data_IF_970519850092
#
_entry.id   IF_970519850092
#
_cell.length_a   1.000
_cell.length_b   1.000
_cell.length_c   1.000
_cell.angle_alpha   90.00
_cell.angle_beta   90.00
_cell.angle_gamma   90.00
#
_symmetry.space_group_name_H-M   'P 1'
#
loop_
_entity.id
_entity.type
_entity.pdbx_description
1 polymer ?
#
# COMPACT_ATOMS: atom_id res chain seq x y z
N UNK A 1 10.13 8.78 -18.15
CA UNK A 1 9.60 9.84 -18.91
C UNK A 1 10.46 10.96 -19.31
N UNK A 2 11.37 11.30 -20.01
CA UNK A 2 12.47 12.07 -20.52
C UNK A 2 11.38 13.13 -22.00
N UNK A 3 11.32 12.61 -22.57
CA UNK A 3 10.26 13.40 -24.04
C UNK A 3 9.61 14.59 -23.85
N UNK A 4 8.81 14.39 -22.98
CA UNK A 4 7.67 15.42 -22.92
C UNK A 4 8.51 16.29 -22.27
N UNK A 5 10.08 16.66 -21.34
CA UNK A 5 10.29 17.94 -21.14
C UNK A 5 11.17 19.03 -22.15
N UNK A 6 11.46 18.20 -22.89
CA UNK A 6 12.36 18.65 -24.20
C UNK A 6 11.10 18.91 -24.47
N UNK A 7 9.90 19.17 -25.13
CA UNK A 7 8.72 19.52 -25.98
C UNK A 7 8.48 20.71 -25.36
N UNK A 8 8.27 20.86 -24.33
CA UNK A 8 7.45 22.35 -23.56
C UNK A 8 8.45 22.75 -22.78
N UNK A 9 9.90 22.17 -22.80
CA UNK A 9 10.64 22.96 -22.03
C UNK A 9 11.30 24.45 -22.83
N UNK A 10 11.26 25.54 -22.47
CA UNK A 10 11.63 26.82 -22.29
C UNK A 10 12.86 27.35 -21.53
N UNK A 11 13.43 27.87 -21.94
CA UNK A 11 14.98 28.22 -21.25
C UNK A 11 14.15 29.99 -20.57
N UNK A 12 14.34 29.94 -19.30
CA UNK A 12 13.98 30.98 -18.47
C UNK A 12 14.72 32.44 -19.21
N UNK A 13 13.88 33.80 -18.69
CA UNK A 13 14.46 35.08 -19.63
C UNK A 13 15.45 34.85 -18.66
N UNK A 14 15.78 34.77 -17.14
CA UNK A 14 16.83 34.81 -15.99
C UNK A 14 16.90 33.57 -15.30
N UNK A 15 18.70 33.44 -15.06
CA UNK A 15 18.83 32.15 -14.62
C UNK A 15 18.58 32.10 -13.02
N UNK A 16 17.99 33.35 -12.54
CA UNK A 16 17.83 33.47 -10.94
C UNK A 16 17.16 32.73 -10.34
N UNK A 17 17.25 32.22 -9.31
CA UNK A 17 16.62 30.58 -8.54
C UNK A 17 15.60 31.96 -7.73
N UNK A 18 14.25 31.40 -7.98
CA UNK A 18 13.09 31.99 -7.66
C UNK A 18 12.30 30.95 -6.79
N UNK A 19 12.83 29.87 -6.58
CA UNK A 19 12.17 28.95 -5.43
C UNK A 19 12.56 29.10 -4.09
N UNK A 20 11.53 29.06 -3.94
CA UNK A 20 11.21 29.23 -1.89
C UNK A 20 11.68 27.90 -1.39
N UNK A 21 12.29 28.11 -0.29
CA UNK A 21 12.61 26.97 0.79
C UNK A 21 11.53 26.39 1.36
N UNK A 22 11.22 25.17 1.21
CA UNK A 22 10.25 24.32 2.17
C UNK A 22 10.04 24.93 3.36
N UNK A 23 8.68 25.39 3.58
CA UNK A 23 8.33 26.06 5.08
C UNK A 23 8.56 24.77 5.96
N UNK A 24 9.19 25.25 7.59
CA UNK A 24 9.49 24.38 8.35
C UNK A 24 8.17 23.78 8.72
N UNK A 25 8.47 22.26 9.08
CA UNK A 25 7.35 21.67 9.18
C UNK A 25 6.09 21.30 8.22
N UNK A 26 6.18 21.62 6.68
CA UNK A 26 5.68 21.02 5.87
C UNK A 26 6.32 19.83 5.57
N UNK A 27 5.91 18.19 5.30
CA UNK A 27 6.65 17.24 4.87
C UNK A 27 6.09 17.12 4.01
N UNK A 28 6.89 17.44 2.30
CA UNK A 28 6.64 17.64 1.27
C UNK A 28 5.73 15.74 0.61
N UNK A 29 7.00 14.96 1.30
CA UNK A 29 6.72 13.32 0.80
C UNK A 29 5.13 13.04 1.58
N UNK A 30 5.29 13.25 2.41
CA UNK A 30 4.13 13.55 2.87
C UNK A 30 2.49 13.54 2.05
N UNK A 31 3.00 15.05 1.52
CA UNK A 31 1.46 15.15 0.62
C UNK A 31 1.58 14.84 -0.76
N UNK A 32 2.56 14.77 -1.15
CA UNK A 32 2.89 14.44 -2.35
C UNK A 32 2.75 12.85 -2.76
N UNK A 33 2.83 12.12 -2.00
CA UNK A 33 2.39 10.74 -1.80
C UNK A 33 0.98 10.34 -2.71
N UNK A 34 1.30 9.09 -2.91
CA UNK A 34 -0.14 8.22 -3.28
C UNK A 34 -0.35 7.19 -2.00
N UNK A 35 -1.94 8.06 -1.97
CA UNK A 35 -2.68 7.17 -0.85
C UNK A 35 -3.52 6.24 -1.08
N UNK A 36 -3.08 4.89 -0.61
CA UNK A 36 -4.17 4.36 -1.08
C UNK A 36 -5.23 3.65 0.16
N UNK A 37 -6.42 3.62 0.37
CA UNK A 37 -7.10 3.03 1.30
C UNK A 37 -6.97 1.60 1.22
N UNK A 38 -6.74 0.76 1.83
CA UNK A 38 -7.15 -0.84 2.36
C UNK A 38 -7.40 -1.33 3.85
N UNK A 39 -8.43 -2.64 4.04
CA UNK A 39 -8.31 -3.07 5.04
C UNK A 39 -7.47 -3.92 5.29
N UNK A 40 -7.41 -3.46 6.63
CA UNK A 40 -6.57 -4.84 7.76
C UNK A 40 -6.80 -6.09 7.84
N UNK A 41 -6.13 -6.97 7.58
CA UNK A 41 -6.42 -8.32 8.17
C UNK A 41 -6.86 -8.74 9.31
N UNK A 42 -7.38 -9.86 9.71
CA UNK A 42 -7.68 -9.92 11.04
C UNK A 42 -6.58 -10.96 11.34
N UNK A 43 -5.47 -11.18 10.87
CA UNK A 43 -3.91 -11.77 10.75
C UNK A 43 -3.27 -10.39 10.39
N UNK A 44 -3.32 -9.15 10.63
CA UNK A 44 -2.97 -8.07 10.58
C UNK A 44 -1.86 -7.99 9.63
N UNK A 45 -2.32 -8.52 8.23
CA UNK A 45 -1.36 -8.20 7.30
C UNK A 45 -2.50 -7.56 5.92
N UNK A 46 -2.06 -7.03 5.65
CA UNK A 46 -1.87 -6.26 4.41
C UNK A 46 -1.30 -6.47 2.91
N UNK A 47 -2.60 -6.17 2.02
CA UNK A 47 -1.59 -6.74 0.45
C UNK A 47 -1.81 -5.53 -0.26
N UNK A 48 -0.80 -5.27 -0.64
CA UNK A 48 -0.39 -3.87 -1.44
C UNK A 48 0.61 -4.21 -2.11
N UNK A 49 0.37 -3.72 -3.79
CA UNK A 49 1.30 -4.20 -4.73
C UNK A 49 1.76 -5.60 -5.49
N UNK A 50 0.68 -6.48 -5.05
CA UNK A 50 1.31 -7.74 -4.95
C UNK A 50 2.00 -8.51 -3.77
N UNK A 51 2.32 -7.30 -2.74
CA UNK A 51 3.20 -7.60 -1.64
C UNK A 51 2.19 -8.15 -0.30
N UNK A 52 3.05 -8.74 0.54
CA UNK A 52 1.66 -8.76 1.90
C UNK A 52 2.71 -8.11 3.06
N UNK A 53 2.05 -7.28 3.95
CA UNK A 53 3.06 -6.66 4.90
C UNK A 53 2.30 -6.67 5.91
N UNK A 54 3.17 -7.50 7.01
CA UNK A 54 2.30 -7.41 8.62
C UNK A 54 2.82 -6.17 9.38
N UNK A 55 1.63 -5.29 10.21
CA UNK A 55 1.75 -3.91 11.22
C UNK A 55 2.26 -4.84 12.50
N UNK A 56 3.24 -4.37 12.66
CA UNK A 56 3.76 -5.04 14.51
C UNK A 56 3.18 -4.00 15.31
N UNK A 57 2.79 -3.12 15.51
CA UNK A 57 2.51 -1.93 16.01
C UNK A 57 0.92 -2.79 16.44
N UNK A 58 0.12 -3.11 15.30
CA UNK A 58 -1.26 -3.22 15.12
C UNK A 58 -0.89 -4.86 16.01
N UNK A 59 -0.19 -5.81 15.76
CA UNK A 59 -0.08 -7.09 16.71
C UNK A 59 0.14 -6.89 18.04
N UNK A 60 1.13 -5.59 18.30
CA UNK A 60 0.98 -5.17 19.59
C UNK A 60 -0.25 -4.48 20.58
N UNK A 61 -1.23 -4.21 20.17
CA UNK A 61 -1.64 -3.41 20.52
C UNK A 61 -1.63 -1.92 21.18
N UNK A 62 -0.80 -1.55 20.16
CA UNK A 62 -0.13 -0.36 21.25
C UNK A 62 -0.16 0.93 20.49
N UNK A 63 -1.87 1.24 19.95
CA UNK A 63 -1.88 1.99 19.10
C UNK A 63 -2.61 2.80 20.59
N UNK A 64 -1.93 3.97 20.94
CA UNK A 64 -2.36 4.63 22.50
C UNK A 64 -3.41 5.40 21.94
N UNK A 65 -3.69 5.68 20.86
CA UNK A 65 -4.68 6.94 20.55
C UNK A 65 -6.33 5.95 20.08
N UNK A 66 -6.32 4.57 20.01
CA UNK A 66 -7.37 4.01 19.76
C UNK A 66 -7.70 3.04 21.00
N UNK A 67 -8.79 2.91 21.64
CA UNK A 67 -9.83 2.74 22.72
C UNK A 67 -9.03 1.04 22.66
N UNK A 68 -8.68 0.55 23.87
CA UNK A 68 -8.22 -0.24 24.28
C UNK A 68 -9.51 -1.37 23.78
N UNK A 69 -9.10 -2.57 23.05
CA UNK A 69 -10.08 -3.59 22.14
C UNK A 69 -11.07 -2.87 21.23
N UNK A 70 -10.33 -1.85 20.50
CA UNK A 70 -11.09 -1.23 19.06
C UNK A 70 -9.91 -2.21 18.01
N UNK A 71 -10.51 -2.97 17.03
CA UNK A 71 -10.11 -3.37 15.63
C UNK A 71 -10.19 -2.49 14.81
N UNK A 72 -8.91 -2.44 14.40
CA UNK A 72 -8.72 -1.56 12.73
C UNK A 72 -8.92 -1.78 11.80
N UNK A 73 -9.81 -1.50 11.19
CA UNK A 73 -10.96 -2.37 9.95
C UNK A 73 -10.23 -1.30 8.68
N UNK A 74 -9.79 -0.52 8.55
CA UNK A 74 -9.25 0.83 7.40
C UNK A 74 -8.40 1.34 8.18
N UNK A 75 -6.93 1.40 6.92
CA UNK A 75 -5.94 2.00 7.54
C UNK A 75 -5.63 2.69 5.66
N UNK A 76 -4.59 3.56 5.54
CA UNK A 76 -3.95 4.02 4.51
C UNK A 76 -2.45 3.70 4.30
N UNK A 77 -2.20 3.44 3.10
CA UNK A 77 -0.66 2.60 2.69
C UNK A 77 -0.30 4.55 1.61
N UNK A 78 0.44 4.82 1.92
CA UNK A 78 1.20 6.09 1.19
C UNK A 78 2.22 5.48 0.49
N UNK A 79 2.49 5.48 -0.65
CA UNK A 79 3.49 5.50 -1.58
C UNK A 79 4.36 6.50 -1.73
N UNK A 80 6.04 6.88 -1.23
CA UNK A 80 6.17 7.89 -1.72
C UNK A 80 6.85 8.08 -2.81
N UNK A 81 7.25 9.00 -3.58
CA UNK A 81 7.95 9.66 -4.23
C UNK A 81 9.34 8.73 -4.68
N UNK A 82 10.27 8.85 -3.48
CA UNK A 82 11.34 7.84 -2.96
C UNK A 82 11.30 5.94 -3.28
N UNK A 83 9.29 6.23 -3.67
CA UNK A 83 8.68 4.69 -3.55
C UNK A 83 9.19 3.69 -2.28
N UNK A 84 9.48 4.82 -1.35
CA UNK A 84 9.23 4.09 0.40
C UNK A 84 7.46 3.84 0.50
N UNK A 85 7.34 3.28 1.64
CA UNK A 85 6.08 2.30 1.40
C UNK A 85 5.85 3.11 3.31
N UNK A 86 4.43 4.13 3.24
CA UNK A 86 4.49 4.29 4.76
C UNK A 86 2.98 3.63 4.90
N UNK A 87 2.79 3.13 6.10
CA UNK A 87 1.63 2.55 6.99
C UNK A 87 1.02 3.43 7.57
N UNK A 88 -0.21 4.17 7.31
CA UNK A 88 -0.58 5.33 8.37
C UNK A 88 -2.33 4.63 8.78
N UNK A 89 -2.51 4.93 10.31
CA UNK A 89 -4.12 4.79 10.82
C UNK A 89 -4.10 5.87 11.65
N UNK A 90 -5.16 6.66 11.56
CA UNK A 90 -5.49 7.87 11.81
C UNK A 90 -4.75 8.92 12.43
N UNK A 91 -3.59 9.30 11.03
CA UNK A 91 -2.19 10.19 11.27
C UNK A 91 -1.21 9.81 11.81
N UNK A 92 -1.48 8.34 12.91
CA UNK A 92 -0.28 7.78 12.93
C UNK A 92 0.30 6.91 12.01
N UNK A 93 1.93 7.04 11.85
CA UNK A 93 2.54 6.23 11.39
C UNK A 93 3.01 4.54 12.13
N UNK A 94 2.48 3.57 11.27
CA UNK A 94 2.81 2.44 11.92
C UNK A 94 4.08 1.31 11.36
N UNK A 95 4.56 1.07 12.25
CA UNK A 95 6.20 -0.03 12.27
C UNK A 95 5.30 -1.21 10.73
N UNK A 96 5.83 -1.97 10.41
CA UNK A 96 5.50 -2.71 9.66
C UNK A 96 6.93 -3.43 9.39
N UNK A 97 6.88 -5.02 8.66
CA UNK A 97 7.10 -6.04 8.27
C UNK A 97 7.14 -6.38 6.94
N UNK A 98 8.05 -6.07 5.84
CA UNK A 98 7.66 -6.73 4.31
C UNK A 98 7.84 -8.45 4.97
N UNK A 99 6.81 -9.59 3.88
CA UNK A 99 6.45 -10.71 4.15
C UNK A 99 7.27 -10.77 2.74
N UNK A 100 8.08 -11.40 2.43
CA UNK A 100 8.59 -12.03 1.06
C UNK A 100 8.10 -13.26 0.63
N UNK A 101 7.47 -14.05 1.73
CA UNK A 101 6.96 -15.48 1.16
C UNK A 101 5.70 -15.44 1.22
N UNK A 102 5.31 -15.25 -0.02
CA UNK A 102 3.86 -15.92 -0.38
C UNK A 102 4.15 -17.16 -0.58
N UNK A 103 3.83 -18.37 -0.21
CA UNK A 103 3.94 -19.87 -0.66
C UNK A 103 3.16 -19.78 -1.20
N UNK A 104 3.59 -20.06 -2.60
CA UNK A 104 3.20 -20.57 -3.67
C UNK A 104 1.85 -21.99 -3.52
N UNK A 105 0.49 -21.95 -3.64
CA UNK A 105 -0.17 -22.99 -3.72
C UNK A 105 0.61 -24.02 -4.84
N UNK A 106 0.21 -25.40 -4.25
CA UNK A 106 0.61 -26.02 -5.87
C UNK A 106 -0.15 -25.85 -6.30
N UNK A 107 0.24 -25.66 -7.77
CA UNK A 107 -0.87 -25.66 -8.90
C UNK A 107 -1.82 -26.71 -8.83
N UNK A 108 -2.86 -26.56 -8.33
CA UNK A 108 -4.09 -27.99 -8.70
C UNK A 108 -4.17 -27.47 -10.02
N UNK A 109 -3.84 -28.95 -10.80
CA UNK A 109 -4.21 -28.97 -11.82
C UNK A 109 -5.56 -29.65 -11.70
N UNK A 110 -5.89 -28.76 -12.57
CA UNK A 110 -7.96 -28.98 -12.59
C UNK A 110 -8.42 -29.94 -13.08
N UNK A 111 -8.63 -31.63 -12.03
CA UNK A 111 -9.06 -32.69 -12.59
C UNK A 111 -10.33 -31.98 -13.29
N UNK A 112 -10.48 -32.99 -14.55
CA UNK A 112 -11.67 -32.70 -15.44
C UNK A 112 -13.14 -33.32 -14.72
N UNK A 113 -13.98 -32.10 -14.21
CA UNK A 113 -15.03 -32.42 -14.17
C UNK A 113 -15.72 -33.65 -14.69
N UNK A 114 -15.63 -35.25 -14.46
CA UNK A 114 -16.28 -36.64 -14.74
C UNK A 114 -18.25 -35.66 -14.94
N UNK A 115 -18.65 -35.50 -15.95
CA UNK A 115 -20.00 -35.64 -16.72
C UNK A 115 -20.43 -36.88 -15.68
N UNK A 116 -21.89 -36.45 -15.29
CA UNK A 116 -22.41 -37.68 -14.13
C UNK A 116 -23.43 -37.92 -15.47
N UNK A 117 -23.38 -39.51 -16.12
CA UNK A 117 -24.41 -40.21 -16.65
C UNK A 117 -25.42 -40.25 -16.02
N UNK A 118 -26.83 -39.42 -16.13
CA UNK A 118 -27.57 -39.50 -15.94
C UNK A 118 -28.47 -40.76 -16.31
N UNK A 119 -28.80 -41.71 -15.16
CA UNK A 119 -29.83 -43.05 -15.78
C UNK A 119 -30.99 -42.64 -15.53
N UNK A 120 -31.62 -41.81 -16.49
CA UNK A 120 -33.13 -42.48 -17.17
C UNK A 120 -33.96 -43.93 -16.38
N UNK A 121 -34.33 -43.76 -15.09
CA UNK A 121 -35.16 -44.88 -14.31
C UNK A 121 -36.51 -45.16 -15.04
N UNK A 122 -37.07 -46.34 -15.84
CA UNK A 122 -37.63 -46.94 -16.32
C UNK A 122 -39.46 -46.30 -16.28
#
# INVERSE_FOLDING_TARGET
>A
MPGHNERFGKLPLNMANLHRETPKGINLDSILSIKTKRVLKNDWTISYNNQLYLSAIAQAGQIKETPPNTRIKSIVVEERIDNTIHIIYNGIELKYKKIEKRQLKPKEEKEQLKIRKVQEKK
#
